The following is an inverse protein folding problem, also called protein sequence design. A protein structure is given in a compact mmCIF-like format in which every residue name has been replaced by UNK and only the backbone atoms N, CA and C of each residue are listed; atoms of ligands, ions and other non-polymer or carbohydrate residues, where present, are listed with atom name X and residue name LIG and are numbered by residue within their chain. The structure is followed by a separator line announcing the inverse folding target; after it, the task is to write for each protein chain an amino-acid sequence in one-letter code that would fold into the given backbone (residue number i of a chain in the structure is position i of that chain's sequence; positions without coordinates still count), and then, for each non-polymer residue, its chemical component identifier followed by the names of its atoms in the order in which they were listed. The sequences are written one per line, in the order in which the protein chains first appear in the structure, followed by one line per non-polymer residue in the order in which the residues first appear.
data_IF_204383084536
#
_entry.id   IF_204383084536
#
_cell.length_a   1.000
_cell.length_b   1.000
_cell.length_c   1.000
_cell.angle_alpha   90.00
_cell.angle_beta   90.00
_cell.angle_gamma   90.00
#
_symmetry.space_group_name_H-M   'P 1'
#
loop_
_entity.id
_entity.type
_entity.pdbx_description
1 polymer ?
#
# COMPACT_ATOMS: atom_id res chain seq x y z
N UNK A 1 47.35 -28.07 32.13
CA UNK A 1 45.55 -28.92 31.26
C UNK A 1 44.28 -27.96 31.58
N UNK A 2 43.69 -27.30 32.38
CA UNK A 2 42.69 -26.56 33.04
C UNK A 2 42.33 -25.40 32.03
N UNK A 3 43.32 -24.91 31.67
CA UNK A 3 43.54 -23.61 30.86
C UNK A 3 42.85 -23.90 29.98
N UNK A 4 42.92 -25.27 29.13
CA UNK A 4 42.45 -25.33 27.75
C UNK A 4 41.19 -25.78 27.48
N UNK A 5 41.04 -25.94 28.66
CA UNK A 5 39.34 -26.23 29.00
C UNK A 5 38.80 -25.07 28.97
N UNK A 6 39.04 -24.23 29.95
CA UNK A 6 38.12 -23.01 29.95
C UNK A 6 38.21 -21.91 29.00
N UNK A 7 39.72 -22.61 27.81
CA UNK A 7 39.42 -21.62 26.65
C UNK A 7 38.67 -21.99 25.81
N UNK A 8 38.54 -23.42 25.33
CA UNK A 8 37.28 -23.84 24.53
C UNK A 8 36.10 -23.79 24.89
N UNK A 9 35.86 -23.20 26.26
CA UNK A 9 34.27 -23.48 26.53
C UNK A 9 34.23 -21.84 26.16
N UNK A 10 35.02 -20.83 26.52
CA UNK A 10 34.72 -19.53 26.07
C UNK A 10 34.68 -19.49 24.25
N UNK A 11 35.50 -20.18 23.70
CA UNK A 11 35.41 -20.03 22.30
C UNK A 11 33.97 -20.51 21.98
N UNK A 12 33.61 -21.86 22.41
CA UNK A 12 32.53 -22.34 22.03
C UNK A 12 31.17 -21.13 22.66
N UNK A 13 30.86 -20.78 23.83
CA UNK A 13 30.00 -20.06 24.25
C UNK A 13 30.10 -18.52 23.71
N UNK A 14 31.15 -18.25 22.89
CA UNK A 14 31.38 -16.89 21.49
C UNK A 14 31.02 -17.32 20.61
N UNK A 15 31.16 -18.39 19.72
CA UNK A 15 30.55 -19.09 18.87
C UNK A 15 28.79 -18.77 18.95
N UNK A 16 28.32 -19.37 19.82
CA UNK A 16 27.22 -19.56 20.01
C UNK A 16 26.56 -18.38 19.95
N UNK A 17 26.98 -17.59 21.06
CA UNK A 17 26.77 -15.87 20.87
C UNK A 17 26.88 -15.31 19.84
N UNK A 18 27.29 -15.19 18.68
CA UNK A 18 27.97 -14.70 17.42
C UNK A 18 26.59 -15.48 16.66
N UNK A 19 26.48 -16.91 16.79
CA UNK A 19 24.79 -17.46 15.87
C UNK A 19 23.70 -16.83 15.91
N UNK A 20 23.67 -16.56 17.30
CA UNK A 20 22.57 -16.15 17.75
C UNK A 20 21.80 -14.55 17.23
N UNK A 21 23.09 -14.16 17.28
CA UNK A 21 23.01 -12.57 16.94
C UNK A 21 23.12 -12.66 15.45
N UNK A 22 23.63 -13.83 14.64
CA UNK A 22 22.99 -13.64 13.34
C UNK A 22 22.20 -14.30 12.73
N UNK A 23 21.32 -15.02 13.53
CA UNK A 23 20.07 -15.66 13.36
C UNK A 23 18.99 -14.84 13.34
N UNK A 24 19.24 -13.74 14.68
CA UNK A 24 18.12 -12.45 15.08
C UNK A 24 18.18 -11.64 13.78
N UNK A 25 19.48 -11.14 13.43
CA UNK A 25 19.58 -9.91 12.51
C UNK A 25 18.87 -10.49 11.52
N UNK A 26 19.09 -11.86 10.68
CA UNK A 26 18.17 -12.52 9.90
C UNK A 26 16.63 -12.54 9.91
N UNK A 27 16.33 -12.57 10.91
CA UNK A 27 14.88 -12.81 11.29
C UNK A 27 14.14 -11.52 11.28
N UNK A 28 14.96 -10.50 11.80
CA UNK A 28 14.34 -9.12 11.43
C UNK A 28 14.42 -8.54 10.15
N UNK A 29 15.41 -9.15 9.61
CA UNK A 29 15.49 -8.14 8.29
C UNK A 29 14.43 -9.30 7.01
N UNK A 30 14.27 -10.68 7.64
CA UNK A 30 13.12 -10.97 6.71
C UNK A 30 11.76 -10.51 6.95
N UNK A 31 11.62 -10.34 8.37
CA UNK A 31 10.49 -9.70 8.86
C UNK A 31 9.87 -8.56 8.45
N UNK A 32 11.47 -7.46 8.16
CA UNK A 32 10.64 -6.27 7.77
C UNK A 32 10.49 -6.51 6.26
N UNK A 33 11.28 -7.28 5.70
CA UNK A 33 10.98 -7.38 4.22
C UNK A 33 9.35 -8.06 4.01
N UNK A 34 9.15 -9.05 4.87
CA UNK A 34 7.74 -9.33 4.69
C UNK A 34 7.02 -8.29 4.77
N UNK A 35 7.01 -7.50 5.90
CA UNK A 35 6.23 -6.18 6.18
C UNK A 35 6.33 -5.14 4.65
N UNK A 36 7.00 -4.92 4.38
CA UNK A 36 7.23 -3.84 3.19
C UNK A 36 6.79 -4.72 1.64
N UNK A 37 6.92 -5.47 1.79
CA UNK A 37 6.21 -6.48 0.65
C UNK A 37 4.91 -6.51 0.86
N UNK A 38 3.93 -6.55 1.76
CA UNK A 38 3.10 -6.43 2.59
C UNK A 38 2.02 -4.71 1.91
N UNK A 39 2.95 -4.02 2.88
CA UNK A 39 2.70 -2.58 2.35
C UNK A 39 2.71 -2.24 0.79
N UNK A 40 3.32 -2.81 0.00
CA UNK A 40 3.72 -2.40 -1.61
C UNK A 40 2.57 -3.29 -2.29
N UNK A 41 1.99 -4.27 -1.75
CA UNK A 41 0.77 -5.06 -2.32
C UNK A 41 -0.33 -4.11 -2.37
N UNK A 42 -0.39 -3.73 -0.81
CA UNK A 42 -1.62 -2.85 -0.34
C UNK A 42 -1.76 -1.19 -1.38
N UNK A 43 -0.63 -0.78 -1.42
CA UNK A 43 -0.20 0.55 -2.15
C UNK A 43 -0.18 0.27 -3.37
N UNK A 44 -0.28 -0.91 -4.00
CA UNK A 44 -0.34 -1.19 -5.83
C UNK A 44 -1.62 -1.53 -5.92
N UNK A 45 -2.88 -2.22 -5.18
CA UNK A 45 -3.78 -2.62 -5.01
C UNK A 45 -4.75 -1.02 -4.91
N UNK A 46 -4.45 -0.32 -4.08
CA UNK A 46 -5.23 0.99 -3.85
C UNK A 46 -4.67 2.05 -5.12
N UNK A 47 -3.77 1.61 -5.39
CA UNK A 47 -3.55 2.58 -6.48
C UNK A 47 -4.07 2.13 -7.93
N UNK A 48 -4.12 0.88 -8.29
CA UNK A 48 -5.37 0.14 -9.22
C UNK A 48 -6.71 0.99 -9.38
N UNK A 49 -6.90 0.18 -8.02
CA UNK A 49 -8.61 0.63 -7.36
C UNK A 49 -8.85 2.04 -7.91
N UNK A 50 -7.87 3.21 -7.62
CA UNK A 50 -8.42 4.66 -7.85
C UNK A 50 -8.29 4.79 -9.16
N UNK A 51 -7.15 4.22 -9.92
CA UNK A 51 -7.37 4.32 -11.28
C UNK A 51 -8.48 3.99 -11.91
N UNK A 52 -8.91 2.62 -11.96
CA UNK A 52 -9.74 2.03 -12.41
C UNK A 52 -11.07 2.98 -12.12
N UNK A 53 -11.22 3.68 -10.69
CA UNK A 53 -12.56 4.61 -10.53
C UNK A 53 -12.06 5.72 -11.47
N UNK A 54 -11.01 6.13 -11.42
CA UNK A 54 -11.19 7.46 -12.11
C UNK A 54 -11.24 7.34 -13.36
N UNK A 55 -10.87 6.19 -14.70
CA UNK A 55 -11.00 5.74 -15.65
C UNK A 55 -12.32 5.83 -15.71
N UNK A 56 -13.23 5.15 -15.26
CA UNK A 56 -14.55 4.80 -14.86
C UNK A 56 -15.47 6.32 -14.72
N UNK A 57 -14.69 6.97 -14.59
CA UNK A 57 -15.58 8.61 -13.99
C UNK A 57 -14.97 9.07 -15.39
N UNK A 58 -14.34 9.20 -15.72
CA UNK A 58 -13.79 9.83 -17.27
C UNK A 58 -14.75 9.05 -18.31
N UNK A 59 -14.77 8.03 -18.09
CA UNK A 59 -15.29 7.44 -19.41
C UNK A 59 -17.25 7.89 -19.13
N UNK A 60 -17.36 7.59 -18.00
CA UNK A 60 -18.98 8.41 -17.67
C UNK A 60 -19.27 10.00 -17.93
N UNK A 61 -18.29 10.57 -17.63
CA UNK A 61 -18.26 11.72 -18.06
C UNK A 61 -18.47 12.41 -19.58
N UNK A 62 -17.35 11.48 -20.26
CA UNK A 62 -17.67 11.60 -21.60
C UNK A 62 -18.75 11.08 -22.47
N UNK A 63 -19.56 10.26 -21.91
CA UNK A 63 -20.34 9.68 -22.49
C UNK A 63 -21.41 10.01 -21.82
N UNK A 64 -21.59 11.01 -20.71
CA UNK A 64 -22.90 11.15 -20.11
C UNK A 64 -23.44 9.88 -19.55
N UNK A 65 -22.99 8.94 -19.06
CA UNK A 65 -22.98 7.86 -18.42
C UNK A 65 -23.64 7.78 -17.17
N UNK A 66 -24.81 7.23 -16.23
CA UNK A 66 -24.58 7.25 -14.88
C UNK A 66 -23.13 6.67 -14.52
N UNK A 67 -22.86 6.86 -13.37
CA UNK A 67 -21.96 6.71 -12.44
C UNK A 67 -21.74 5.78 -11.47
N UNK A 68 -21.78 4.43 -11.25
CA UNK A 68 -21.92 3.58 -9.83
C UNK A 68 -20.54 3.61 -9.48
N UNK A 69 -19.88 3.29 -8.40
CA UNK A 69 -18.62 3.04 -8.12
C UNK A 69 -19.10 2.67 -6.71
N UNK A 70 -18.72 1.26 -6.86
CA UNK A 70 -18.74 0.66 -5.18
C UNK A 70 -18.27 1.13 -4.10
N UNK A 71 -18.92 1.09 -2.58
CA UNK A 71 -17.79 2.32 -1.48
C UNK A 71 -17.16 1.19 -1.11
N UNK A 72 -17.39 -0.14 -1.27
CA UNK A 72 -16.39 -0.64 -0.68
C UNK A 72 -15.90 -2.08 -1.30
N UNK A 73 -14.70 -2.17 -2.00
CA UNK A 73 -14.06 -3.27 -3.34
C UNK A 73 -13.07 -4.47 -1.80
N UNK A 74 -13.69 -5.86 -2.26
CA UNK A 74 -12.45 -6.64 -1.73
C UNK A 74 -11.60 -6.87 -2.77
N UNK A 75 -10.67 -7.14 -2.61
CA UNK A 75 -9.42 -7.34 -3.57
C UNK A 75 -8.28 -8.09 -3.27
N UNK A 76 -7.83 -9.66 -3.41
CA UNK A 76 -6.89 -10.22 -3.01
C UNK A 76 -6.94 -10.12 -1.26
N UNK A 77 -8.18 -10.27 -0.92
CA UNK A 77 -8.99 -11.38 0.56
C UNK A 77 -8.90 -9.73 1.24
N UNK A 78 -8.52 -8.42 0.81
CA UNK A 78 -8.26 -7.57 1.56
C UNK A 78 -9.50 -6.26 1.27
N UNK A 79 -10.03 -5.72 2.32
CA UNK A 79 -11.07 -4.84 1.92
C UNK A 79 -11.12 -3.15 2.27
N UNK A 80 -11.45 -2.77 1.12
CA UNK A 80 -11.10 -1.06 0.52
C UNK A 80 -11.82 -0.48 1.18
N UNK A 81 -12.05 0.48 1.56
CA UNK A 81 -12.96 1.51 1.20
C UNK A 81 -13.14 2.47 0.33
N UNK A 82 -13.81 3.16 -0.45
CA UNK A 82 -13.73 4.02 -2.15
C UNK A 82 -14.32 5.33 -1.66
N UNK A 83 -14.16 5.82 -1.60
CA UNK A 83 -15.02 7.53 -1.22
C UNK A 83 -14.47 8.05 -2.87
N UNK A 84 -15.51 8.37 -3.72
CA UNK A 84 -15.39 9.34 -5.07
C UNK A 84 -16.09 10.68 -4.90
N UNK A 85 -15.51 11.37 -5.27
CA UNK A 85 -16.00 12.82 -5.51
C UNK A 85 -15.84 13.28 -6.47
N UNK A 86 -17.06 14.24 -7.09
CA UNK A 86 -17.16 14.87 -8.62
C UNK A 86 -17.19 16.13 -8.14
N UNK A 87 -16.23 16.94 -8.75
CA UNK A 87 -16.88 18.37 -8.19
C UNK A 87 -16.78 19.03 -9.67
N UNK A 88 -17.22 19.99 -9.99
CA UNK A 88 -17.76 20.66 -11.08
C UNK A 88 -16.86 21.90 -11.03
N UNK A 89 -15.89 22.21 -11.96
CA UNK A 89 -14.97 23.71 -11.65
C UNK A 89 -14.93 24.39 -12.77
N UNK A 90 -14.69 25.64 -12.81
CA UNK A 90 -14.79 26.93 -13.91
C UNK A 90 -13.45 26.97 -13.83
N UNK A 91 -12.63 26.72 -14.82
CA UNK A 91 -11.47 26.91 -14.90
C UNK A 91 -11.20 27.77 -16.56
N UNK A 92 -10.71 29.09 -16.77
CA UNK A 92 -10.61 29.91 -18.04
C UNK A 92 -12.16 29.72 -18.61
N UNK A 93 -13.38 29.70 -18.41
CA UNK A 93 -14.47 30.11 -19.04
C UNK A 93 -14.52 28.42 -19.77
N UNK A 94 -13.80 26.95 -19.51
CA UNK A 94 -14.10 25.79 -19.71
C UNK A 94 -15.11 25.43 -18.61
N UNK A 95 -15.98 24.50 -18.72
CA UNK A 95 -16.59 23.59 -17.86
C UNK A 95 -15.27 22.39 -17.84
N UNK A 96 -15.01 22.31 -16.45
CA UNK A 96 -14.16 21.09 -16.06
C UNK A 96 -14.60 20.59 -15.05
N UNK A 97 -14.15 19.35 -14.73
CA UNK A 97 -14.88 18.36 -13.74
C UNK A 97 -13.37 17.76 -13.32
N UNK A 98 -13.47 18.30 -11.76
CA UNK A 98 -12.50 17.24 -11.31
C UNK A 98 -13.05 16.14 -10.33
N UNK A 99 -12.70 14.71 -10.75
CA UNK A 99 -12.26 13.89 -10.11
C UNK A 99 -11.66 13.86 -9.18
N UNK A 100 -11.89 13.18 -8.24
CA UNK A 100 -11.26 13.06 -6.65
C UNK A 100 -11.72 11.72 -6.06
N UNK A 101 -10.66 10.46 -5.87
CA UNK A 101 -10.80 9.24 -5.68
C UNK A 101 -9.63 8.81 -4.35
N UNK A 102 -10.82 8.59 -3.47
CA UNK A 102 -10.19 8.31 -2.15
C UNK A 102 -10.08 6.84 -1.71
N UNK A 103 -9.28 5.61 -1.71
CA UNK A 103 -9.20 4.76 -0.94
C UNK A 103 -8.56 4.32 0.21
N UNK A 104 -9.16 3.71 1.12
CA UNK A 104 -8.32 3.30 2.28
C UNK A 104 -8.50 1.51 2.81
N UNK A 105 -7.47 1.61 3.06
CA UNK A 105 -7.27 -0.20 3.59
C UNK A 105 -8.03 0.04 5.36
N UNK A 106 -8.21 -1.09 5.60
CA UNK A 106 -8.66 -1.19 6.88
C UNK A 106 -7.55 -0.83 7.99
N UNK A 107 -6.04 -1.34 7.44
CA UNK A 107 -4.94 -1.02 8.16
C UNK A 107 -4.84 0.90 8.54
N UNK A 108 -5.94 1.71 7.52
CA UNK A 108 -5.26 3.49 7.87
C UNK A 108 -4.96 3.85 6.33
N UNK A 109 -3.94 2.43 5.83
CA UNK A 109 -3.35 3.51 4.62
C UNK A 109 -4.24 3.97 4.29
N UNK A 110 -4.34 5.20 2.99
CA UNK A 110 -4.74 5.80 2.51
C UNK A 110 -4.33 6.45 1.09
N UNK A 111 -4.58 5.89 -0.21
CA UNK A 111 -4.46 6.68 -1.57
C UNK A 111 -5.27 7.44 -1.74
N UNK A 112 -4.74 9.04 -2.22
CA UNK A 112 -5.80 9.49 -3.14
C UNK A 112 -5.24 9.82 -4.27
N UNK A 113 -5.96 10.33 -5.49
CA UNK A 113 -5.22 10.68 -6.58
C UNK A 113 -6.58 11.81 -7.53
N UNK A 114 -6.80 12.89 -7.96
CA UNK A 114 -7.61 13.87 -8.54
C UNK A 114 -6.35 13.53 -9.89
N UNK A 115 -8.69 13.87 -11.13
CA UNK A 115 -7.87 14.04 -12.61
C UNK A 115 -9.12 15.27 -12.97
N UNK A 116 -8.54 15.74 -13.89
CA UNK A 116 -9.54 16.99 -14.49
C UNK A 116 -10.10 16.32 -16.28
N UNK A 117 -10.94 16.54 -15.95
CA UNK A 117 -12.10 15.62 -16.92
C UNK A 117 -12.44 16.87 -18.01
N UNK A 118 -12.48 17.75 -19.34
CA UNK A 118 -12.85 18.41 -20.04
C UNK A 118 -14.54 17.99 -20.57
N UNK A 119 -15.52 18.73 -20.20
CA UNK A 119 -16.66 18.78 -20.50
C UNK A 119 -17.17 18.76 -21.94
#
# INVERSE_FOLDING_TARGET
MKTHRGFLMVWVLAGITVIQILAGSVALTLSQALRREVRMEIATDEALIVQEALEQGKAAVRFHAPLSIPGDIERNGRTYRVDFHQEETMAEGAGVIRLSCEVTHESGETYQAETLVDR
#
